data_IF_984439269119
#
_entry.id   IF_984439269119
#
_cell.length_a   1.000
_cell.length_b   1.000
_cell.length_c   1.000
_cell.angle_alpha   90.00
_cell.angle_beta   90.00
_cell.angle_gamma   90.00
#
_symmetry.space_group_name_H-M   'P 1'
#
loop_
_entity.id
_entity.type
_entity.pdbx_description
1 polymer ?
#
# COMPACT_ATOMS: atom_id res chain seq x y z
N UNK A 1 7.65 14.81 -10.57
CA UNK A 1 6.41 14.45 -10.10
C UNK A 1 6.86 13.45 -9.07
N UNK A 2 6.66 13.77 -7.57
CA UNK A 2 6.88 12.76 -6.39
C UNK A 2 5.10 11.12 -6.49
N UNK A 3 4.95 10.77 -6.58
CA UNK A 3 3.66 9.79 -6.03
C UNK A 3 3.89 9.04 -4.94
N UNK A 4 3.12 9.08 -4.16
CA UNK A 4 2.26 8.07 -3.18
C UNK A 4 1.27 7.16 -3.17
N UNK A 5 1.48 5.93 -3.00
CA UNK A 5 0.64 4.87 -2.82
C UNK A 5 -0.09 4.77 -1.73
N UNK A 6 -0.87 4.80 -1.33
CA UNK A 6 -1.63 4.19 0.11
C UNK A 6 -1.99 2.97 0.31
N UNK A 7 -1.68 1.41 0.15
CA UNK A 7 -2.23 0.42 0.41
C UNK A 7 -2.59 0.17 2.20
N UNK A 8 -3.78 0.46 1.41
CA UNK A 8 -5.18 0.52 2.62
C UNK A 8 -5.02 -0.68 3.77
N UNK A 9 -5.36 -0.35 4.96
CA UNK A 9 -5.07 -1.62 6.15
C UNK A 9 -4.24 -1.80 6.34
N UNK A 10 -4.04 -3.47 6.43
CA UNK A 10 -2.63 -3.86 6.76
C UNK A 10 -2.63 -4.95 8.22
N UNK A 11 -1.52 -6.17 8.63
CA UNK A 11 -1.67 -6.57 9.80
C UNK A 11 -2.74 -7.01 10.40
N UNK A 12 -3.51 -6.60 11.47
CA UNK A 12 -4.32 -6.79 12.43
C UNK A 12 -5.78 -7.02 11.43
N UNK A 13 -5.52 -5.36 10.81
CA UNK A 13 -6.97 -4.66 10.32
C UNK A 13 -6.85 -5.97 8.92
N UNK A 14 -7.63 -6.40 8.31
CA UNK A 14 -8.15 -7.03 7.10
C UNK A 14 -8.72 -6.29 6.38
N UNK A 15 -8.89 -5.22 6.41
CA UNK A 15 -10.30 -4.28 5.91
C UNK A 15 -11.67 -5.37 5.56
N UNK A 16 -12.09 -4.89 4.25
CA UNK A 16 -13.25 -5.43 4.19
C UNK A 16 -12.68 -7.27 3.73
N UNK A 17 -13.75 -8.32 4.69
CA UNK A 17 -13.42 -9.45 4.25
C UNK A 17 -14.75 -10.65 3.81
N UNK A 18 -14.59 -11.44 2.52
CA UNK A 18 -15.81 -12.25 1.89
C UNK A 18 -15.29 -12.25 0.81
N UNK A 19 -15.87 -14.15 0.71
CA UNK A 19 -15.37 -14.92 -0.15
C UNK A 19 -14.13 -15.33 -0.11
N UNK A 20 -13.64 -15.57 1.36
CA UNK A 20 -11.99 -15.84 1.57
C UNK A 20 -11.20 -15.14 1.21
N UNK A 21 -11.53 -13.74 0.51
CA UNK A 21 -10.60 -12.69 0.07
C UNK A 21 -10.51 -11.91 1.58
N UNK A 22 -9.28 -10.91 1.79
CA UNK A 22 -9.11 -10.01 2.67
C UNK A 22 -8.72 -8.85 1.60
N UNK A 23 -9.16 -7.38 1.69
CA UNK A 23 -8.74 -6.11 1.13
C UNK A 23 -7.83 -5.90 1.37
N UNK A 24 -6.70 -6.40 2.61
CA UNK A 24 -5.36 -5.91 2.49
C UNK A 24 -4.37 -6.50 1.46
N UNK A 25 -4.88 -7.62 1.39
CA UNK A 25 -4.00 -8.64 0.61
C UNK A 25 -3.96 -8.17 -0.90
N UNK A 26 -5.38 -8.36 -1.28
CA UNK A 26 -5.73 -7.53 -2.86
C UNK A 26 -4.86 -6.11 -2.86
N UNK A 27 -5.58 -5.37 -2.16
CA UNK A 27 -4.79 -4.25 -2.12
C UNK A 27 -3.25 -3.95 -2.02
N UNK A 28 -2.48 -4.45 -1.42
CA UNK A 28 -1.02 -4.69 -1.69
C UNK A 28 -0.40 -5.03 -2.64
N UNK A 29 -1.04 -6.37 -3.14
CA UNK A 29 -0.52 -7.04 -4.63
C UNK A 29 -0.87 -6.21 -5.68
N UNK A 30 -1.55 -5.15 -6.13
CA UNK A 30 -2.41 -4.08 -6.67
C UNK A 30 -1.16 -2.64 -6.61
N UNK A 31 -0.92 -2.58 -5.35
CA UNK A 31 0.12 -1.33 -4.87
C UNK A 31 1.62 -1.76 -5.45
N UNK A 32 1.85 -2.76 -5.56
CA UNK A 32 2.84 -3.09 -5.07
C UNK A 32 3.74 -3.03 -6.68
N UNK A 33 2.51 -3.46 -7.90
CA UNK A 33 2.39 -3.88 -9.36
C UNK A 33 2.43 -2.29 -9.63
N UNK A 34 1.72 -1.63 -9.47
CA UNK A 34 1.46 -0.29 -9.87
C UNK A 34 2.77 0.68 -9.74
N UNK A 35 3.33 0.71 -8.21
CA UNK A 35 4.40 0.89 -7.19
C UNK A 35 5.32 0.68 -8.73
N UNK A 36 5.40 -0.67 -8.98
CA UNK A 36 6.56 -1.11 -9.96
C UNK A 36 6.53 -0.52 -11.16
N UNK A 37 5.02 -0.71 -11.83
CA UNK A 37 5.08 0.07 -13.53
C UNK A 37 5.28 1.26 -13.38
N UNK A 38 5.02 2.33 -12.31
CA UNK A 38 5.30 3.47 -12.22
C UNK A 38 7.13 3.98 -12.25
N UNK A 39 7.91 3.36 -11.11
CA UNK A 39 8.98 3.49 -11.07
C UNK A 39 10.12 3.08 -12.03
N UNK A 40 9.39 1.97 -13.28
CA UNK A 40 9.71 1.72 -14.55
C UNK A 40 9.38 2.41 -15.72
N UNK A 41 8.50 3.11 -15.30
CA UNK A 41 8.08 5.05 -16.44
C UNK A 41 9.18 5.83 -15.66
N UNK A 42 10.28 5.54 -14.89
CA UNK A 42 10.86 6.90 -14.32
C UNK A 42 10.32 8.05 -13.08
N UNK A 43 9.27 7.36 -12.45
CA UNK A 43 8.44 7.96 -11.36
C UNK A 43 9.22 7.70 -10.19
N UNK A 44 9.73 8.74 -9.13
CA UNK A 44 9.59 8.47 -7.89
C UNK A 44 8.37 7.72 -7.29
N UNK A 45 8.37 6.97 -6.72
CA UNK A 45 7.30 6.42 -5.85
C UNK A 45 7.62 5.92 -4.75
N UNK A 46 6.67 6.50 -3.63
CA UNK A 46 6.65 5.52 -2.17
C UNK A 46 5.22 5.26 -2.68
N UNK A 47 5.75 3.98 -1.01
CA UNK A 47 4.65 3.16 -1.03
C UNK A 47 4.49 3.72 0.74
N UNK A 48 3.57 3.58 1.13
CA UNK A 48 2.94 3.70 2.72
C UNK A 48 3.00 2.39 3.88
N UNK A 49 3.29 1.29 3.11
CA UNK A 49 3.78 0.25 3.21
C UNK A 49 4.06 -0.81 2.18
N UNK A 50 4.97 -1.93 2.17
CA UNK A 50 5.09 -2.70 0.97
C UNK A 50 5.20 -4.12 1.57
N UNK A 51 4.73 -4.23 2.94
CA UNK A 51 4.97 -5.30 3.07
C UNK A 51 3.12 -5.68 3.79
N UNK A 52 2.39 -7.01 4.69
CA UNK A 52 1.59 -6.80 5.36
C UNK A 52 1.50 -6.60 7.19
N UNK A 53 1.52 -5.24 6.89
CA UNK A 53 2.02 -4.56 8.32
C UNK A 53 0.94 -3.54 8.89
N UNK A 54 0.22 -3.52 9.80
CA UNK A 54 -0.33 -2.29 9.95
C UNK A 54 -0.06 -1.08 10.20
N UNK A 55 -0.98 -0.58 9.19
CA UNK A 55 -0.32 1.01 9.54
C UNK A 55 -1.62 1.70 9.98
N UNK A 56 -0.95 2.58 11.22
CA UNK A 56 -1.76 3.61 11.86
C UNK A 56 -2.51 4.43 11.06
N UNK A 57 -3.29 5.08 11.28
CA UNK A 57 -4.23 6.34 10.28
C UNK A 57 -3.34 7.68 10.22
N UNK A 58 -2.28 7.89 11.76
CA UNK A 58 -1.09 8.85 12.12
C UNK A 58 -0.41 9.00 11.16
N UNK A 59 0.58 9.79 11.75
CA UNK A 59 2.15 9.92 11.21
C UNK A 59 2.88 9.46 10.15
N UNK A 60 2.59 7.79 10.25
CA UNK A 60 2.90 6.41 9.74
C UNK A 60 2.49 6.61 8.20
N UNK A 61 1.36 7.10 7.99
CA UNK A 61 0.78 7.43 6.25
C UNK A 61 1.94 8.16 5.50
N UNK A 62 2.80 9.27 6.01
CA UNK A 62 3.49 10.22 5.32
C UNK A 62 4.49 8.98 4.85
N UNK A 63 5.24 8.76 3.67
CA UNK A 63 6.21 8.48 3.92
C UNK A 63 7.61 9.12 3.88
N UNK A 64 8.69 8.55 4.81
CA UNK A 64 9.67 9.22 5.11
C UNK A 64 9.99 10.02 3.73
N UNK A 65 10.51 11.37 4.23
CA UNK A 65 11.28 12.15 2.83
C UNK A 65 12.55 12.03 2.38
#
# INVERSE_FOLDING_TARGET
MRIVIDPGHGGKDPGAVGNGLKEKDIVLIIALEVGRILRAAGQTVLLTRETDRFIDLTAERAPAS
#
